data_IF_121613044935
#
_entry.id   IF_121613044935
#
_cell.length_a   1.000
_cell.length_b   1.000
_cell.length_c   1.000
_cell.angle_alpha   90.00
_cell.angle_beta   90.00
_cell.angle_gamma   90.00
#
_symmetry.space_group_name_H-M   'P 1'
#
loop_
_entity.id
_entity.type
_entity.pdbx_description
1 polymer ?
#
# COMPACT_ATOMS: atom_id res chain seq x y z
N UNK A 1 12.61 -0.83 -3.63
CA UNK A 1 11.97 -0.97 -4.12
C UNK A 1 10.81 -1.37 -4.26
N UNK A 2 11.62 -2.83 -5.30
CA UNK A 2 10.69 -3.73 -6.08
C UNK A 2 10.61 -4.70 -4.46
N UNK A 3 11.58 -5.09 -3.61
CA UNK A 3 10.83 -6.17 -2.13
C UNK A 3 9.54 -5.07 -1.49
N UNK A 4 10.08 -3.72 -1.16
CA UNK A 4 8.79 -2.94 -0.99
C UNK A 4 7.22 -3.35 -1.21
N UNK A 5 7.41 -3.56 -3.17
CA UNK A 5 6.20 -3.62 -3.11
C UNK A 5 5.65 -4.99 -3.53
N UNK A 6 6.87 -5.98 -3.76
CA UNK A 6 6.52 -7.46 -3.26
C UNK A 6 5.64 -7.85 -1.90
N UNK A 7 6.44 -6.96 -1.27
CA UNK A 7 5.57 -7.49 0.29
C UNK A 7 4.12 -6.61 0.09
N UNK A 8 3.64 -5.48 -0.58
CA UNK A 8 2.93 -4.94 -0.24
C UNK A 8 1.48 -5.81 -1.16
N UNK A 9 2.24 -6.17 -2.36
CA UNK A 9 1.27 -6.77 -2.90
C UNK A 9 0.69 -7.77 -2.36
N UNK A 10 1.76 -8.65 -1.72
CA UNK A 10 1.31 -10.41 -0.94
C UNK A 10 0.23 -9.78 0.03
N UNK A 11 0.59 -9.22 0.59
CA UNK A 11 -0.12 -8.38 1.56
C UNK A 11 -1.46 -8.11 1.64
N UNK A 12 -1.53 -7.41 0.17
CA UNK A 12 -3.05 -6.69 0.12
C UNK A 12 -3.62 -7.86 -1.04
N UNK A 13 -3.18 -8.94 -1.67
CA UNK A 13 -3.72 -9.97 -2.10
C UNK A 13 -4.03 -10.96 -1.08
N UNK A 14 -3.65 -10.82 -0.08
CA UNK A 14 -4.08 -11.75 0.80
C UNK A 14 -5.16 -12.02 1.80
N UNK A 15 -4.64 -10.82 2.00
CA UNK A 15 -5.63 -9.49 3.52
C UNK A 15 -7.41 -9.79 2.47
N UNK A 16 -7.23 -9.06 1.41
CA UNK A 16 -8.24 -8.63 0.56
C UNK A 16 -9.04 -9.61 -0.32
N UNK A 17 -8.05 -11.27 -0.32
CA UNK A 17 -8.74 -12.06 -1.06
C UNK A 17 -8.80 -11.97 -2.37
N UNK A 18 -7.94 -11.34 -3.22
CA UNK A 18 -7.37 -11.04 -4.30
C UNK A 18 -6.76 -12.02 -4.87
N UNK A 19 -7.76 -12.79 -5.95
CA UNK A 19 -6.90 -14.33 -6.72
C UNK A 19 -5.84 -13.42 -7.93
N UNK A 20 -5.85 -14.08 -9.11
CA UNK A 20 -4.66 -13.45 -10.08
C UNK A 20 -5.44 -12.90 -10.69
N UNK A 21 -5.71 -11.76 -10.48
CA UNK A 21 -6.93 -10.63 -11.00
C UNK A 21 -5.99 -9.65 -11.92
N UNK A 22 -5.86 -9.96 -13.25
CA UNK A 22 -5.13 -9.08 -14.44
C UNK A 22 -5.32 -7.55 -14.15
N UNK A 23 -5.75 -7.16 -13.40
CA UNK A 23 -6.13 -5.76 -13.18
C UNK A 23 -5.45 -5.27 -12.04
N UNK A 24 -5.26 -6.26 -11.43
CA UNK A 24 -4.58 -5.87 -9.93
C UNK A 24 -2.89 -5.53 -10.01
N UNK A 25 -2.83 -4.62 -10.55
CA UNK A 25 -1.23 -4.19 -11.01
C UNK A 25 -0.77 -3.10 -9.73
N UNK A 26 0.75 -2.75 -9.97
CA UNK A 26 1.43 -2.13 -9.03
C UNK A 26 0.82 -0.60 -8.96
N UNK A 27 -0.01 0.16 -10.76
CA UNK A 27 -0.09 1.59 -10.97
C UNK A 27 -1.66 0.99 -10.66
N UNK A 28 -2.47 0.04 -10.51
CA UNK A 28 -3.91 0.80 -10.04
C UNK A 28 -4.42 0.91 -8.95
N UNK A 29 -5.58 1.92 -9.57
CA UNK A 29 -6.02 2.93 -8.18
C UNK A 29 -6.63 1.52 -7.10
N UNK A 30 -6.49 1.72 -5.74
CA UNK A 30 -6.43 0.50 -5.45
C UNK A 30 -8.15 0.66 -4.70
N UNK A 31 -8.46 1.74 -4.43
CA UNK A 31 -9.96 2.43 -3.95
C UNK A 31 -10.60 2.65 -4.96
N UNK A 32 -10.54 2.81 -6.43
CA UNK A 32 -11.37 3.39 -7.76
C UNK A 32 -11.93 2.15 -7.90
N UNK A 33 -10.75 1.38 -8.35
CA UNK A 33 -10.83 -0.25 -8.69
C UNK A 33 -11.87 -1.40 -7.89
N UNK A 34 -11.86 -1.00 -6.23
CA UNK A 34 -12.83 -1.32 -5.41
C UNK A 34 -12.29 -2.80 -4.60
N UNK A 35 -10.34 -2.86 -5.19
CA UNK A 35 -9.73 -3.26 -4.45
C UNK A 35 -9.60 -3.60 -2.75
N UNK A 36 -9.35 -2.17 -2.31
CA UNK A 36 -9.36 -1.91 -1.18
C UNK A 36 -10.96 -0.40 -0.81
N UNK A 37 -10.87 -0.95 0.42
CA UNK A 37 -11.99 0.11 0.87
C UNK A 37 -11.49 1.08 2.06
N UNK A 38 -12.01 2.09 2.29
CA UNK A 38 -11.12 2.74 3.89
C UNK A 38 -10.69 2.35 4.72
N UNK A 39 -11.28 0.85 5.55
CA UNK A 39 -10.84 0.31 6.14
C UNK A 39 -9.69 -0.37 5.78
N UNK A 40 -9.69 -0.79 4.67
CA UNK A 40 -8.19 -1.65 4.28
C UNK A 40 -7.22 -0.63 4.03
N UNK A 41 -7.64 0.89 3.63
CA UNK A 41 -6.36 1.82 4.01
C UNK A 41 -5.68 1.59 5.27
N UNK A 42 -6.37 1.88 6.44
CA UNK A 42 -5.94 1.53 7.72
C UNK A 42 -5.02 0.69 7.82
N UNK A 43 -5.64 -0.71 7.16
CA UNK A 43 -4.85 -1.99 7.37
C UNK A 43 -3.63 -2.42 6.78
N UNK A 44 -3.26 -1.58 5.76
CA UNK A 44 -2.13 -1.33 4.67
C UNK A 44 -0.98 -0.26 5.39
N UNK A 45 -1.72 0.72 5.93
CA UNK A 45 -0.93 1.75 6.96
C UNK A 45 -0.15 0.88 8.07
N UNK A 46 -1.01 0.23 8.82
CA UNK A 46 -0.60 -0.64 10.22
C UNK A 46 0.38 -1.31 9.30
N UNK A 47 0.34 -2.11 8.30
CA UNK A 47 1.02 -3.45 8.09
C UNK A 47 2.53 -2.80 7.48
N UNK A 48 2.68 -1.49 6.73
CA UNK A 48 3.75 -0.74 6.85
C UNK A 48 4.71 -0.72 7.76
N UNK A 49 3.75 0.17 8.92
CA UNK A 49 4.19 0.48 10.38
C UNK A 49 5.00 -0.62 11.12
N UNK A 50 4.54 -1.58 10.97
CA UNK A 50 4.98 -3.08 11.93
C UNK A 50 5.91 -2.91 11.14
N UNK A 51 6.08 -3.81 9.96
CA UNK A 51 6.59 -3.95 8.86
C UNK A 51 8.27 -3.52 8.60
N UNK A 52 8.19 -2.29 8.32
CA UNK A 52 9.31 -1.34 8.17
C UNK A 52 9.74 -0.46 9.52
N UNK A 53 9.05 -0.77 10.49
CA UNK A 53 9.29 0.13 11.95
C UNK A 53 9.07 1.80 11.75
N UNK A 54 8.41 2.30 10.65
CA UNK A 54 8.10 3.89 10.06
C UNK A 54 6.80 4.17 10.87
N UNK A 55 6.61 5.36 11.09
CA UNK A 55 5.29 5.99 10.93
C UNK A 55 4.75 6.72 10.06
N UNK A 56 3.48 6.76 9.68
CA UNK A 56 3.07 7.25 8.76
C UNK A 56 2.00 7.91 9.32
N UNK A 57 2.10 10.01 9.06
CA UNK A 57 1.62 10.52 10.21
C UNK A 57 0.25 10.79 9.02
N UNK A 58 -0.56 11.92 9.65
CA UNK A 58 -1.91 12.36 8.63
C UNK A 58 -1.20 13.75 7.84
N UNK A 59 0.07 13.72 8.34
CA UNK A 59 0.89 15.10 7.37
C UNK A 59 1.28 14.41 5.74
N UNK A 60 1.66 12.80 6.17
CA UNK A 60 2.39 12.15 5.20
C UNK A 60 1.24 11.36 4.03
N UNK A 61 0.16 11.39 4.67
CA UNK A 61 -1.05 10.82 3.74
C UNK A 61 -1.65 12.14 3.34
N UNK A 62 -1.44 13.74 3.89
CA UNK A 62 -2.06 14.80 2.86
C UNK A 62 -1.17 15.14 1.62
N UNK A 63 0.17 14.88 2.45
CA UNK A 63 1.49 15.45 1.36
C UNK A 63 1.48 14.42 0.33
N UNK A 64 0.98 13.25 0.82
CA UNK A 64 1.83 12.09 -0.68
C UNK A 64 0.47 11.18 -0.94
N UNK A 65 0.37 11.19 -2.01
CA UNK A 65 -0.98 10.23 -2.70
C UNK A 65 -0.42 8.20 -2.43
N UNK A 66 -1.51 7.91 -2.04
CA UNK A 66 -1.28 6.60 -1.33
C UNK A 66 -2.22 5.55 -1.92
N UNK A 67 -2.46 6.10 -3.30
CA UNK A 67 -4.04 4.73 -4.11
C UNK A 67 -3.03 3.93 -4.24
N UNK A 68 -1.61 4.04 -5.02
CA UNK A 68 -1.49 2.44 -5.55
C UNK A 68 -0.16 1.85 -4.78
N UNK A 69 0.20 0.99 -5.32
CA UNK A 69 1.17 -0.04 -5.07
C UNK A 69 2.63 0.80 -4.61
N UNK A 70 2.57 1.26 -6.26
CA UNK A 70 3.83 2.45 -6.45
C UNK A 70 3.75 3.55 -5.29
N UNK A 71 2.92 3.92 -5.48
CA UNK A 71 2.63 5.45 -4.64
C UNK A 71 3.21 4.89 -2.89
N UNK A 72 2.45 3.88 -2.49
CA UNK A 72 2.61 3.50 -1.30
C UNK A 72 4.43 3.08 -0.87
N UNK A 73 4.42 2.25 -1.91
CA UNK A 73 6.20 1.71 -1.79
C UNK A 73 7.51 2.71 -1.64
N UNK A 74 6.61 4.36 -2.76
CA UNK A 74 8.05 5.56 -2.45
C UNK A 74 7.45 5.81 -1.28
N UNK A 75 6.56 6.11 -0.19
CA UNK A 75 6.19 6.64 0.87
C UNK A 75 7.28 5.90 2.08
N UNK A 76 7.21 4.48 1.87
CA UNK A 76 7.66 3.84 2.59
C UNK A 76 9.49 3.88 2.63
N UNK A 77 9.76 4.21 0.92
CA UNK A 77 11.04 3.83 0.71
C UNK A 77 11.95 5.18 1.36
N UNK A 78 10.86 6.60 1.14
CA UNK A 78 11.32 7.69 1.77
C UNK A 78 11.78 7.86 3.24
N UNK A 79 10.66 6.99 3.98
CA UNK A 79 10.89 7.06 5.29
C UNK A 79 12.15 6.48 5.68
N UNK A 80 12.51 5.35 5.21
CA UNK A 80 13.77 4.64 5.01
C UNK A 80 14.83 5.30 4.83
N UNK A 81 15.03 6.00 3.67
CA UNK A 81 16.22 6.73 3.58
C UNK A 81 16.84 7.66 4.89
#
# INVERSE_FOLDING_TARGET
MEEIKEKLRAFIQERFEIDDDPDFTDDVHLFNEGFVDSFGAVEIIHFIEQTYNIEITQKDITLYPMNTIEEIAEVVENKLS
#
